data_IF_005556170626
#
_entry.id   IF_005556170626
#
_cell.length_a   1.000
_cell.length_b   1.000
_cell.length_c   1.000
_cell.angle_alpha   90.00
_cell.angle_beta   90.00
_cell.angle_gamma   90.00
#
_symmetry.space_group_name_H-M   'P 1'
#
loop_
_entity.id
_entity.type
_entity.pdbx_description
1 polymer ?
#
# COMPACT_ATOMS: atom_id res chain seq x y z
N UNK A 1 -17.37 -26.79 -10.57
CA UNK A 1 -15.73 -27.01 -10.05
C UNK A 1 -15.34 -25.86 -10.43
N UNK A 2 -15.67 -24.47 -11.01
CA UNK A 2 -15.24 -23.41 -11.56
C UNK A 2 -14.74 -22.29 -11.28
N UNK A 3 -15.66 -22.01 -9.96
CA UNK A 3 -16.01 -20.75 -9.26
C UNK A 3 -14.59 -20.33 -7.88
N UNK A 4 -13.98 -21.70 -7.74
CA UNK A 4 -13.21 -21.67 -6.49
C UNK A 4 -11.49 -21.11 -7.19
N UNK A 5 -11.55 -21.64 -8.28
CA UNK A 5 -9.93 -21.28 -9.01
C UNK A 5 -10.01 -19.61 -9.45
N UNK A 6 -11.11 -19.42 -9.74
CA UNK A 6 -10.96 -17.99 -10.28
C UNK A 6 -11.03 -16.52 -9.70
N UNK A 7 -12.00 -16.83 -8.04
CA UNK A 7 -11.84 -16.41 -7.34
C UNK A 7 -10.24 -16.08 -6.48
N UNK A 8 -9.28 -17.22 -6.21
CA UNK A 8 -8.20 -17.45 -6.37
C UNK A 8 -7.31 -16.70 -7.26
N UNK A 9 -7.61 -17.01 -8.11
CA UNK A 9 -6.83 -15.45 -9.78
C UNK A 9 -6.92 -14.28 -9.22
N UNK A 10 -8.03 -14.07 -8.39
CA UNK A 10 -8.27 -12.41 -8.24
C UNK A 10 -7.85 -12.07 -6.83
N UNK A 11 -7.56 -13.26 -6.17
CA UNK A 11 -6.81 -12.60 -4.52
C UNK A 11 -5.10 -12.38 -4.97
N UNK A 12 -4.53 -13.55 -5.88
CA UNK A 12 -3.55 -13.22 -6.34
C UNK A 12 -3.23 -11.71 -6.86
N UNK A 13 -3.65 -11.52 -7.96
CA UNK A 13 -3.59 -10.53 -8.70
C UNK A 13 -3.81 -9.46 -7.66
N UNK A 14 -4.84 -9.56 -7.11
CA UNK A 14 -5.02 -8.22 -5.99
C UNK A 14 -3.80 -7.93 -4.66
N UNK A 15 -3.28 -9.23 -4.31
CA UNK A 15 -2.08 -8.99 -3.47
C UNK A 15 -0.64 -8.63 -4.65
N UNK A 16 -0.61 -9.07 -5.81
CA UNK A 16 0.68 -8.05 -6.74
C UNK A 16 0.28 -6.34 -7.15
N UNK A 17 -0.54 -6.42 -7.33
CA UNK A 17 -1.08 -4.93 -7.41
C UNK A 17 -0.66 -3.71 -5.89
N UNK A 18 -0.64 -4.89 -4.57
CA UNK A 18 -0.57 -4.16 -3.76
C UNK A 18 0.88 -4.48 -3.58
N UNK A 19 1.78 -5.73 -4.11
CA UNK A 19 2.95 -5.69 -3.79
C UNK A 19 3.89 -4.21 -4.81
N UNK A 20 3.25 -4.28 -5.63
CA UNK A 20 3.27 -2.93 -6.86
C UNK A 20 3.34 -1.61 -6.08
N UNK A 21 1.94 -1.08 -5.50
CA UNK A 21 2.30 -0.17 -5.12
C UNK A 21 2.68 0.50 -3.39
N UNK A 22 2.90 -0.90 -2.93
CA UNK A 22 4.21 -0.86 -1.69
C UNK A 22 5.57 -0.44 -2.04
N UNK A 23 6.05 -1.14 -3.07
CA UNK A 23 7.16 -0.77 -3.55
C UNK A 23 7.57 0.41 -4.76
N UNK A 24 5.49 1.05 -5.41
CA UNK A 24 6.35 2.51 -5.46
C UNK A 24 6.31 3.57 -4.58
N UNK A 25 5.35 3.08 -3.32
CA UNK A 25 5.24 4.35 -2.14
C UNK A 25 6.71 3.62 -1.44
N UNK A 26 7.34 2.88 -1.52
CA UNK A 26 9.06 3.08 -1.09
C UNK A 26 9.82 3.72 -1.76
N UNK A 27 9.59 3.68 -2.90
CA UNK A 27 10.33 4.73 -4.41
C UNK A 27 9.95 6.52 -4.19
N UNK A 28 8.92 6.86 -3.63
CA UNK A 28 8.20 7.76 -4.09
C UNK A 28 8.37 8.44 -2.22
N UNK A 29 8.87 7.71 -1.13
CA UNK A 29 8.87 7.72 0.01
C UNK A 29 9.87 8.90 0.21
N UNK A 30 11.55 8.99 -0.58
CA UNK A 30 12.64 9.27 -0.28
C UNK A 30 12.10 10.62 -0.97
N UNK A 31 11.87 10.34 -2.09
CA UNK A 31 11.46 12.14 -2.84
C UNK A 31 10.51 12.87 -2.35
N UNK A 32 9.49 12.62 -1.42
CA UNK A 32 8.94 13.46 -1.05
C UNK A 32 9.03 14.09 0.66
N UNK A 33 10.37 12.60 0.74
CA UNK A 33 10.87 13.14 2.25
C UNK A 33 12.08 14.73 1.56
N UNK A 34 13.00 14.37 0.63
CA UNK A 34 13.71 15.16 -0.25
C UNK A 34 13.03 16.37 -0.36
N UNK A 35 12.09 16.78 -1.02
CA UNK A 35 11.12 17.78 -1.68
C UNK A 35 10.81 18.53 0.07
N UNK A 36 9.83 17.65 1.00
CA UNK A 36 9.88 18.36 2.06
C UNK A 36 11.24 19.16 3.24
N UNK A 37 12.44 18.35 3.34
CA UNK A 37 13.55 18.61 4.05
C UNK A 37 13.74 20.26 2.90
N UNK A 38 13.94 20.25 1.84
CA UNK A 38 14.18 21.38 0.68
C UNK A 38 13.12 22.18 1.09
N UNK A 39 11.59 22.10 0.97
CA UNK A 39 11.21 23.49 1.54
C UNK A 39 10.90 23.37 2.83
N UNK A 40 11.18 22.76 3.46
CA UNK A 40 11.52 23.64 5.23
C UNK A 40 12.27 23.96 5.79
N UNK A 41 13.51 24.09 5.03
CA UNK A 41 14.38 24.82 5.25
C UNK A 41 14.54 26.41 4.03
N UNK A 42 14.09 26.24 2.76
CA UNK A 42 13.58 27.71 2.40
C UNK A 42 12.35 28.35 3.03
N UNK A 43 11.45 27.96 3.27
CA UNK A 43 10.23 28.47 4.02
C UNK A 43 9.52 28.39 5.07
N UNK A 44 10.04 27.88 6.07
CA UNK A 44 9.93 27.00 7.11
C UNK A 44 8.31 26.27 7.34
N UNK A 45 7.85 26.03 6.16
CA UNK A 45 6.95 25.48 5.91
C UNK A 45 5.88 23.79 6.09
N UNK A 46 6.03 23.74 7.34
CA UNK A 46 5.57 22.28 7.51
C UNK A 46 4.49 21.81 6.88
N UNK A 47 4.19 22.31 5.75
CA UNK A 47 2.47 21.79 5.33
C UNK A 47 3.16 20.28 4.41
N UNK A 48 4.50 20.09 4.08
CA UNK A 48 4.75 18.62 3.22
C UNK A 48 5.00 17.71 4.45
N UNK A 49 4.70 17.85 5.64
CA UNK A 49 4.57 17.05 6.46
C UNK A 49 3.09 16.49 6.27
N UNK A 50 2.19 16.96 5.95
CA UNK A 50 0.52 16.68 5.81
C UNK A 50 0.58 15.21 4.44
N UNK A 51 0.99 15.44 3.65
CA UNK A 51 1.13 14.44 2.29
C UNK A 51 1.86 12.69 3.14
N UNK A 52 3.07 13.07 3.25
CA UNK A 52 3.71 11.75 4.80
C UNK A 52 2.53 11.08 5.30
N UNK A 53 2.01 11.96 6.61
CA UNK A 53 0.86 11.40 7.15
C UNK A 53 -0.31 10.90 6.53
N UNK A 54 -0.68 11.88 5.38
CA UNK A 54 -1.99 10.96 4.64
C UNK A 54 -1.28 9.97 4.10
N UNK A 55 -0.20 9.57 3.33
CA UNK A 55 0.39 8.34 2.55
C UNK A 55 0.30 6.97 3.56
N UNK A 56 0.67 7.36 4.95
CA UNK A 56 0.18 5.84 6.06
C UNK A 56 -1.38 5.60 6.69
N UNK A 57 -2.12 7.22 6.42
CA UNK A 57 -3.72 6.69 6.70
C UNK A 57 -4.01 6.31 5.70
N UNK A 58 -3.50 6.23 4.45
CA UNK A 58 -4.40 5.79 3.43
C UNK A 58 -3.87 3.97 3.30
N UNK A 59 -2.24 3.59 3.37
CA UNK A 59 -1.81 2.48 3.68
C UNK A 59 -2.37 1.60 4.61
N UNK A 60 -2.70 1.77 5.45
CA UNK A 60 -3.79 1.51 6.57
C UNK A 60 -4.74 0.49 6.69
N UNK A 61 -6.03 1.02 5.61
CA UNK A 61 -7.21 0.24 4.95
C UNK A 61 -6.55 -0.89 3.94
N UNK A 62 -5.94 -0.67 3.60
CA UNK A 62 -5.08 -1.40 1.99
C UNK A 62 -4.13 -2.30 3.15
N UNK A 63 -3.63 -2.01 4.01
CA UNK A 63 -3.04 -3.37 4.48
C UNK A 63 -4.12 -3.97 5.32
N UNK A 64 -5.25 -3.22 5.96
CA UNK A 64 -5.98 -4.31 6.54
C UNK A 64 -6.78 -5.49 5.59
N UNK A 65 -7.24 -4.96 4.40
CA UNK A 65 -7.46 -5.38 3.08
C UNK A 65 -6.74 -6.83 2.78
N UNK A 66 -5.70 -6.07 2.48
CA UNK A 66 -4.29 -6.91 2.37
C UNK A 66 -4.12 -8.35 3.03
N UNK A 67 -4.53 -8.08 4.87
CA UNK A 67 -4.31 -9.25 5.10
C UNK A 67 -5.50 -10.33 5.34
N UNK A 68 -6.88 -9.38 5.35
CA UNK A 68 -8.42 -10.27 5.23
C UNK A 68 -7.98 -11.13 4.34
N UNK A 69 -7.48 -10.31 2.77
CA UNK A 69 -6.80 -11.18 1.64
C UNK A 69 -6.34 -12.46 1.61
N UNK A 70 -5.00 -12.22 2.08
CA UNK A 70 -4.11 -12.88 2.86
C UNK A 70 -4.84 -14.19 3.51
N UNK A 71 -5.39 -14.21 4.44
CA UNK A 71 -6.31 -14.69 5.40
C UNK A 71 -7.65 -15.91 4.39
N UNK A 72 -8.18 -15.38 3.50
CA UNK A 72 -8.84 -15.40 2.43
C UNK A 72 -8.25 -16.80 1.83
N UNK A 73 -7.26 -16.48 0.88
CA UNK A 73 -6.63 -17.24 0.07
C UNK A 73 -6.13 -18.71 1.21
N UNK A 74 -5.23 -17.93 2.07
CA UNK A 74 -4.86 -19.25 3.01
C UNK A 74 -5.93 -20.34 3.16
N UNK A 75 -7.06 -20.03 3.29
CA UNK A 75 -7.75 -20.42 3.94
C UNK A 75 -8.57 -21.51 2.86
N UNK A 76 -8.41 -21.40 2.02
CA UNK A 76 -9.24 -21.54 0.28
C UNK A 76 -8.09 -22.48 -0.03
N UNK A 77 -6.42 -22.42 -0.19
CA UNK A 77 -5.92 -23.28 -0.38
C UNK A 77 -5.71 -24.61 0.59
N UNK A 78 -5.94 -24.83 2.15
CA UNK A 78 -6.07 -25.64 3.27
C UNK A 78 -7.09 -26.55 2.81
N UNK A 79 -8.88 -26.05 2.09
CA UNK A 79 -10.04 -26.42 2.15
C UNK A 79 -10.01 -27.35 1.12
#
# INVERSE_FOLDING_TARGET
>A
MTTEQTALKKLIKQRDLFKGLLIGACILWPIILSAAVYFYYKKNNTALFIPVCTMVAIFLPVYLRLNALNAEVKSRQQG
#
